data_IF_579361780562
#
_entry.id   IF_579361780562
#
_cell.length_a   1.000
_cell.length_b   1.000
_cell.length_c   1.000
_cell.angle_alpha   90.00
_cell.angle_beta   90.00
_cell.angle_gamma   90.00
#
_symmetry.space_group_name_H-M   'P 1'
#
loop_
_entity.id
_entity.type
_entity.pdbx_description
1 polymer ?
#
# COMPACT_ATOMS: atom_id res chain seq x y z
N UNK A 1 47.38 0.52 -42.26
CA UNK A 1 47.55 -0.72 -41.21
C UNK A 1 46.13 0.57 -40.16
N UNK A 2 44.94 -0.19 -40.26
CA UNK A 2 44.11 0.26 -39.50
C UNK A 2 43.36 -0.14 -38.26
N UNK A 3 43.85 0.47 -36.64
CA UNK A 3 43.30 -0.46 -35.73
C UNK A 3 42.16 -1.16 -35.59
N UNK A 4 42.51 -2.20 -34.75
CA UNK A 4 41.33 -3.37 -34.74
C UNK A 4 40.65 -3.05 -33.13
N UNK A 5 41.16 -2.05 -32.82
CA UNK A 5 41.37 -2.53 -31.09
C UNK A 5 39.59 -1.52 -30.73
N UNK A 6 38.39 -0.91 -31.60
CA UNK A 6 37.59 -0.28 -31.12
C UNK A 6 36.26 -1.51 -31.13
N UNK A 7 36.68 -2.73 -32.11
CA UNK A 7 35.99 -3.70 -32.33
C UNK A 7 35.47 -4.77 -30.72
N UNK A 8 35.92 -4.88 -30.21
CA UNK A 8 35.67 -5.61 -28.99
C UNK A 8 35.23 -4.95 -27.59
N UNK A 9 35.48 -3.50 -27.25
CA UNK A 9 35.64 -2.72 -26.44
C UNK A 9 33.70 -2.53 -26.32
N UNK A 10 33.16 -2.38 -27.63
CA UNK A 10 31.86 -1.94 -27.11
C UNK A 10 30.56 -2.86 -27.26
N UNK A 11 31.14 -4.06 -27.27
CA UNK A 11 30.55 -5.72 -26.59
C UNK A 11 30.44 -5.58 -25.26
N UNK A 12 31.47 -5.53 -24.81
CA UNK A 12 32.08 -5.65 -22.99
C UNK A 12 31.13 -4.50 -22.27
N UNK A 13 31.41 -3.39 -22.98
CA UNK A 13 30.75 -2.35 -21.95
C UNK A 13 29.14 -2.78 -21.97
N UNK A 14 28.44 -2.94 -23.08
CA UNK A 14 26.78 -3.07 -23.40
C UNK A 14 26.94 -4.08 -22.42
N UNK A 15 27.50 -5.54 -22.14
CA UNK A 15 27.25 -6.82 -21.41
C UNK A 15 26.95 -5.85 -19.95
N UNK A 16 28.59 -5.57 -19.82
CA UNK A 16 28.40 -5.06 -18.13
C UNK A 16 27.32 -3.84 -18.04
N UNK A 17 26.78 -2.87 -18.47
CA UNK A 17 25.49 -2.23 -18.20
C UNK A 17 24.50 -3.03 -18.17
N UNK A 18 24.36 -4.43 -18.93
CA UNK A 18 23.11 -4.48 -18.83
C UNK A 18 22.96 -5.76 -17.37
N UNK A 19 24.64 -6.62 -17.32
CA UNK A 19 24.10 -7.38 -16.24
C UNK A 19 24.26 -6.22 -14.84
N UNK A 20 24.46 -5.23 -15.13
CA UNK A 20 24.53 -4.07 -13.64
C UNK A 20 22.60 -3.61 -13.36
N UNK A 21 22.53 -3.45 -14.61
CA UNK A 21 20.91 -2.55 -15.01
C UNK A 21 19.97 -4.40 -13.94
N UNK A 22 20.41 -5.30 -14.62
CA UNK A 22 19.50 -6.38 -13.56
C UNK A 22 19.76 -6.99 -12.69
N UNK A 23 21.24 -7.07 -12.29
CA UNK A 23 21.70 -6.69 -10.74
C UNK A 23 20.87 -5.78 -10.32
N UNK A 24 20.76 -4.56 -10.33
CA UNK A 24 20.07 -3.46 -9.68
C UNK A 24 18.27 -3.78 -9.79
N UNK A 25 17.88 -4.07 -11.01
CA UNK A 25 16.47 -4.49 -11.16
C UNK A 25 16.08 -6.16 -9.82
N UNK A 26 16.85 -6.37 -10.36
CA UNK A 26 16.34 -7.91 -9.09
C UNK A 26 16.58 -7.55 -7.70
N UNK A 27 17.61 -6.80 -7.49
CA UNK A 27 17.89 -5.89 -6.12
C UNK A 27 16.95 -5.12 -5.51
N UNK A 28 16.57 -4.47 -6.40
CA UNK A 28 15.15 -3.68 -6.05
C UNK A 28 13.77 -4.21 -6.42
N UNK A 29 13.76 -4.84 -7.46
CA UNK A 29 13.04 -6.50 -7.28
C UNK A 29 12.54 -6.67 -5.61
N UNK A 30 11.62 -5.87 -4.75
CA UNK A 30 11.28 -6.40 -4.03
C UNK A 30 10.31 -7.58 -3.59
N UNK A 31 10.69 -8.71 -3.72
CA UNK A 31 9.91 -9.82 -3.56
C UNK A 31 8.47 -9.94 -3.02
N UNK A 32 8.02 -8.67 -2.47
CA UNK A 32 6.85 -8.86 -2.17
C UNK A 32 5.64 -9.97 -2.42
N UNK A 33 5.23 -10.68 -0.97
CA UNK A 33 3.55 -11.76 -1.29
C UNK A 33 2.69 -10.95 -1.92
N UNK A 34 2.63 -11.56 -3.02
CA UNK A 34 1.29 -12.07 -3.83
C UNK A 34 0.35 -11.77 -2.77
N UNK A 35 -1.34 -11.31 -3.29
CA UNK A 35 -2.51 -11.85 -2.51
C UNK A 35 -2.24 -13.21 -1.82
N UNK A 36 -2.21 -14.65 -2.41
CA UNK A 36 -2.25 -15.86 -2.22
C UNK A 36 -1.10 -16.31 -1.28
N UNK A 37 -0.17 -15.56 -1.11
CA UNK A 37 0.97 -15.87 -0.19
C UNK A 37 0.76 -15.00 0.98
N UNK A 38 -0.10 -14.13 1.33
CA UNK A 38 -0.35 -13.76 2.52
C UNK A 38 -1.48 -14.75 3.49
N UNK A 39 -1.00 -14.88 4.22
CA UNK A 39 -1.41 -16.00 5.73
C UNK A 39 -3.04 -15.20 5.69
N UNK A 40 -3.67 -16.15 5.36
CA UNK A 40 -5.34 -15.75 5.99
C UNK A 40 -5.22 -15.09 7.38
N UNK A 41 -4.59 -15.55 8.51
CA UNK A 41 -4.57 -15.16 9.74
C UNK A 41 -4.23 -13.37 9.75
N UNK A 42 -2.98 -13.63 9.13
CA UNK A 42 -2.60 -11.97 8.87
C UNK A 42 -3.76 -10.75 8.46
N UNK A 43 -4.54 -11.49 7.05
CA UNK A 43 -5.67 -11.19 7.18
C UNK A 43 -6.75 -11.07 8.11
N UNK A 44 -6.92 -11.31 8.52
CA UNK A 44 -7.82 -11.31 9.65
C UNK A 44 -7.67 -10.77 10.65
N UNK A 45 -6.12 -10.78 11.22
CA UNK A 45 -5.90 -9.56 12.00
C UNK A 45 -5.85 -8.38 12.05
N UNK A 46 -5.09 -8.14 10.19
CA UNK A 46 -5.29 -6.79 9.90
C UNK A 46 -6.86 -6.22 9.78
N UNK A 47 -7.75 -6.94 9.38
CA UNK A 47 -9.19 -6.36 9.37
C UNK A 47 -9.50 -6.51 10.81
N UNK A 48 -9.29 -7.10 11.73
CA UNK A 48 -10.09 -6.71 12.96
C UNK A 48 -9.69 -5.82 13.72
N UNK A 49 -7.94 -5.61 13.70
CA UNK A 49 -7.52 -4.59 14.35
C UNK A 49 -7.46 -3.21 13.88
N UNK A 50 -8.01 -3.27 12.19
CA UNK A 50 -8.79 -1.68 12.03
C UNK A 50 -9.89 -1.67 12.62
N UNK A 51 -11.17 -2.62 12.59
CA UNK A 51 -11.98 -2.26 13.23
C UNK A 51 -12.10 -1.65 14.71
N UNK A 52 -11.31 -2.13 15.18
CA UNK A 52 -10.77 -2.11 16.77
C UNK A 52 -10.47 -0.63 16.92
N UNK A 53 -10.15 0.07 15.96
CA UNK A 53 -9.25 1.19 16.14
C UNK A 53 -10.26 2.40 15.31
N UNK A 54 -10.71 2.04 14.22
CA UNK A 54 -11.82 3.34 13.56
C UNK A 54 -12.74 4.10 14.51
N UNK A 55 -13.70 3.12 15.19
CA UNK A 55 -13.90 4.22 16.52
C UNK A 55 -13.50 5.38 16.81
N UNK A 56 -12.05 5.11 17.42
CA UNK A 56 -11.54 6.25 18.06
C UNK A 56 -10.67 6.90 17.36
N UNK A 57 -10.52 6.67 15.95
CA UNK A 57 -9.41 7.53 15.11
C UNK A 57 -10.98 8.73 14.75
N UNK A 58 -12.06 8.17 14.18
CA UNK A 58 -12.93 8.61 13.67
C UNK A 58 -13.42 10.02 15.16
N UNK A 59 -13.77 9.39 16.22
CA UNK A 59 -13.81 10.20 17.45
C UNK A 59 -13.03 11.42 17.72
N UNK A 60 -11.72 10.87 17.22
CA UNK A 60 -10.59 12.22 17.63
C UNK A 60 -10.36 12.78 16.33
N UNK A 61 -10.95 12.45 15.08
CA UNK A 61 -10.95 13.58 14.48
C UNK A 61 -12.09 14.60 14.57
N UNK A 62 -13.34 14.08 14.17
CA UNK A 62 -14.60 14.85 15.19
C UNK A 62 -14.55 15.75 16.10
N UNK A 63 -13.63 15.17 17.30
CA UNK A 63 -13.28 16.56 18.19
C UNK A 63 -12.29 17.30 17.74
N UNK A 64 -11.76 17.42 16.70
CA UNK A 64 -10.51 18.03 16.20
C UNK A 64 -10.89 18.98 15.23
N UNK A 65 -12.16 18.54 14.82
CA UNK A 65 -12.49 19.05 13.35
C UNK A 65 -13.95 19.53 13.22
N UNK A 66 -14.36 19.96 14.63
CA UNK A 66 -15.88 20.22 15.03
C UNK A 66 -17.10 20.50 14.04
N UNK A 67 -17.71 19.88 13.24
CA UNK A 67 -18.71 20.81 12.19
C UNK A 67 -17.84 20.36 10.58
N UNK A 68 -16.51 20.46 10.52
CA UNK A 68 -15.69 20.57 9.59
C UNK A 68 -15.71 18.55 9.06
N UNK A 69 -16.66 18.05 8.06
CA UNK A 69 -16.70 16.94 7.66
C UNK A 69 -15.32 16.31 7.25
N UNK A 70 -14.85 17.32 5.92
CA UNK A 70 -13.98 17.03 5.32
C UNK A 70 -12.65 16.87 6.16
N UNK A 71 -12.28 18.00 6.83
CA UNK A 71 -10.97 17.60 7.58
C UNK A 71 -11.16 16.88 8.66
N UNK A 72 -12.59 16.46 8.94
CA UNK A 72 -12.59 14.86 9.94
C UNK A 72 -12.48 13.97 9.43
N UNK A 73 -12.68 13.69 7.81
CA UNK A 73 -12.11 12.36 7.08
C UNK A 73 -10.72 12.73 6.39
N UNK A 74 -10.09 13.38 6.46
CA UNK A 74 -9.13 13.60 5.59
C UNK A 74 -7.61 13.57 7.14
N UNK A 75 -7.60 13.28 8.57
CA UNK A 75 -7.17 13.25 9.46
C UNK A 75 -7.97 11.72 10.21
N UNK A 76 -9.03 11.38 9.88
CA UNK A 76 -9.04 9.53 9.93
C UNK A 76 -8.49 9.24 8.98
N UNK A 77 -7.98 9.19 7.54
CA UNK A 77 -7.31 8.69 6.16
C UNK A 77 -6.18 8.66 6.34
N UNK A 78 -5.27 9.79 7.01
CA UNK A 78 -4.18 10.03 7.64
C UNK A 78 -3.94 8.49 8.82
N UNK A 79 -4.65 9.36 9.80
CA UNK A 79 -4.44 7.95 10.92
C UNK A 79 -4.51 6.68 10.51
N UNK A 80 -5.65 6.46 9.39
CA UNK A 80 -5.57 4.97 9.17
C UNK A 80 -4.21 4.60 8.26
N UNK A 81 -4.03 5.46 7.23
CA UNK A 81 -2.33 5.53 6.39
C UNK A 81 -1.12 5.41 7.29
N UNK A 82 -1.14 6.08 8.51
CA UNK A 82 -0.21 5.32 9.32
C UNK A 82 -0.20 4.47 9.98
N UNK A 83 -1.16 3.73 11.14
CA UNK A 83 -1.96 2.45 11.00
C UNK A 83 -0.87 1.44 10.24
N UNK A 84 -1.71 1.47 9.03
CA UNK A 84 -1.43 0.45 7.78
C UNK A 84 0.01 0.59 7.33
N UNK A 85 0.20 1.50 7.59
CA UNK A 85 2.14 1.77 7.68
C UNK A 85 2.92 1.11 8.49
N UNK A 86 2.37 0.90 9.79
CA UNK A 86 3.01 0.33 10.91
C UNK A 86 3.15 -1.54 10.64
N UNK A 87 1.38 -1.85 10.35
CA UNK A 87 0.85 -3.02 9.82
C UNK A 87 2.14 -3.36 8.78
N UNK A 88 2.35 -2.80 7.76
CA UNK A 88 3.30 -3.04 6.46
C UNK A 88 4.61 -3.41 6.68
N UNK A 89 5.48 -3.05 7.82
CA UNK A 89 6.49 -3.37 8.74
C UNK A 89 6.56 -4.13 9.33
N UNK A 90 5.45 -4.27 10.18
CA UNK A 90 5.56 -5.36 11.31
C UNK A 90 5.43 -6.35 10.58
N UNK A 91 4.88 -6.91 9.27
CA UNK A 91 4.48 -8.10 8.63
C UNK A 91 4.99 -8.16 7.40
N UNK A 92 5.89 -7.60 7.45
CA UNK A 92 6.65 -7.54 5.81
C UNK A 92 5.55 -7.93 4.76
N UNK A 93 5.00 -7.37 4.69
CA UNK A 93 3.87 -7.41 3.35
C UNK A 93 3.79 -5.77 2.51
N UNK A 94 3.27 -6.34 1.34
CA UNK A 94 3.47 -4.69 0.53
C UNK A 94 2.64 -3.93 0.82
N UNK A 95 3.36 -2.96 0.41
CA UNK A 95 1.65 -1.21 1.28
C UNK A 95 0.63 -1.53 0.34
N UNK A 96 0.28 -2.04 -1.63
CA UNK A 96 -0.30 -2.04 -1.66
C UNK A 96 -1.34 -3.56 -1.61
N UNK A 97 -0.93 -4.57 -0.96
CA UNK A 97 -1.49 -5.37 -0.61
C UNK A 97 -2.35 -5.58 0.76
N UNK A 98 -1.65 -4.76 1.66
CA UNK A 98 -2.09 -3.95 2.76
C UNK A 98 -3.63 -3.49 2.36
N UNK A 99 -2.93 -2.38 1.92
CA UNK A 99 -4.47 -1.42 1.50
C UNK A 99 -5.73 -2.13 0.30
N UNK A 100 -5.69 -2.92 0.20
CA UNK A 100 -6.15 -4.00 -1.36
C UNK A 100 -7.08 -5.31 -0.02
N UNK A 101 -6.38 -5.54 0.73
CA UNK A 101 -6.69 -6.74 2.24
C UNK A 101 -7.90 -5.85 2.62
N UNK A 102 -7.55 -4.54 3.02
CA UNK A 102 -8.38 -3.62 3.80
C UNK A 102 -9.70 -3.26 3.04
N UNK A 103 -9.41 -2.93 1.80
CA UNK A 103 -10.57 -2.96 1.44
C UNK A 103 -11.56 -3.93 0.74
N UNK A 104 -10.74 -5.15 0.28
CA UNK A 104 -11.73 -6.27 0.34
C UNK A 104 -12.39 -6.57 1.62
N UNK A 105 -11.76 -6.76 2.82
CA UNK A 105 -12.41 -6.64 3.79
C UNK A 105 -13.30 -5.81 4.21
N UNK A 106 -13.12 -4.66 4.27
CA UNK A 106 -14.37 -3.74 4.23
C UNK A 106 -15.70 -4.11 3.29
N UNK A 107 -15.22 -4.06 1.94
CA UNK A 107 -16.38 -4.79 1.36
C UNK A 107 -17.19 -5.84 1.55
N UNK A 108 -16.35 -6.77 2.09
CA UNK A 108 -16.88 -8.13 2.61
C UNK A 108 -18.25 -8.49 3.71
N UNK A 109 -17.83 -7.13 4.84
CA UNK A 109 -18.86 -6.79 5.76
C UNK A 109 -20.64 -6.72 4.82
N UNK A 110 -21.26 -7.49 5.70
CA UNK A 110 -22.85 -6.96 5.28
C UNK A 110 -23.20 -5.33 6.33
N UNK A 111 -22.74 -4.22 5.36
CA UNK A 111 -22.81 -3.25 5.62
C UNK A 111 -22.83 -2.62 4.37
N UNK A 112 -24.30 -1.76 4.33
CA UNK A 112 -24.78 -1.25 3.49
C UNK A 112 -23.51 0.22 3.20
N UNK A 113 -23.22 -0.11 2.35
CA UNK A 113 -22.23 1.78 1.81
C UNK A 113 -23.16 2.98 1.34
N UNK A 114 -22.56 3.47 2.69
CA UNK A 114 -23.06 4.77 2.41
C UNK A 114 -22.48 5.75 1.47
N UNK A 115 -23.54 5.32 0.70
CA UNK A 115 -23.45 6.35 -0.94
C UNK A 115 -23.37 7.83 -0.48
N UNK A 116 -23.88 8.62 0.80
CA UNK A 116 -23.25 10.29 0.44
C UNK A 116 -22.26 10.36 0.50
N UNK A 117 -21.29 9.93 0.34
CA UNK A 117 -19.99 10.30 0.15
C UNK A 117 -19.37 11.48 -1.21
N UNK A 118 -18.77 12.19 -0.83
CA UNK A 118 -18.29 13.19 -1.95
C UNK A 118 -17.97 12.54 -2.82
N UNK A 119 -17.49 12.78 -4.12
CA UNK A 119 -17.58 12.51 -5.04
C UNK A 119 -16.04 12.30 -5.61
N UNK A 120 -14.49 12.69 -4.73
CA UNK A 120 -13.60 12.76 -4.88
C UNK A 120 -13.03 11.67 -3.82
N UNK A 121 -13.68 11.16 -3.15
CA UNK A 121 -13.22 9.96 -1.79
C UNK A 121 -13.14 8.49 -2.53
N UNK A 122 -11.48 8.25 -2.19
CA UNK A 122 -11.01 7.25 -2.68
C UNK A 122 -11.75 5.88 -2.20
N UNK A 123 -12.44 5.93 -1.67
CA UNK A 123 -12.91 4.33 -0.97
C UNK A 123 -14.51 4.96 -1.05
N UNK A 124 -15.27 4.06 -0.77
CA UNK A 124 -17.03 4.36 -0.25
C UNK A 124 -16.68 4.39 1.53
N UNK A 125 -17.66 4.93 2.13
CA UNK A 125 -17.15 4.19 3.65
C UNK A 125 -18.56 3.34 3.94
N UNK A 126 -18.55 2.78 4.23
CA UNK A 126 -19.19 1.59 5.19
C UNK A 126 -19.51 1.36 6.15
N UNK A 127 -21.08 1.52 7.08
CA UNK A 127 -21.31 1.93 8.11
C UNK A 127 -22.26 0.48 9.17
#
# INVERSE_FOLDING_TARGET
>A
MMNLEFSVVAPAIILTVTLVAAAYTTWNSDPRPTIGQVKTSAAAELIRSHQEREPAWRAKAARQFPGDVWSQDDDFFLSEYRWAKSFWKKHAVAPGIVLMLLDTGLRSRDAEPNVVVSACKPRLAYE
#
